data_IF_296394618441
#
_entry.id   IF_296394618441
#
_cell.length_a   1.000
_cell.length_b   1.000
_cell.length_c   1.000
_cell.angle_alpha   90.00
_cell.angle_beta   90.00
_cell.angle_gamma   90.00
#
_symmetry.space_group_name_H-M   'P 1'
#
loop_
_entity.id
_entity.type
_entity.pdbx_description
1 polymer ?
#
# COMPACT_ATOMS: atom_id res chain seq x y z
N UNK A 1 0.57 2.17 -24.19
CA UNK A 1 1.73 3.08 -24.23
C UNK A 1 2.38 2.85 -23.38
N UNK A 2 3.94 3.09 -23.69
CA UNK A 2 5.08 3.07 -22.74
C UNK A 2 4.63 4.57 -21.88
N UNK A 3 4.82 4.29 -20.35
CA UNK A 3 4.43 4.93 -19.43
C UNK A 3 5.65 6.29 -18.97
N UNK A 4 5.06 7.23 -19.37
CA UNK A 4 6.17 8.05 -18.82
C UNK A 4 7.05 7.99 -17.54
N UNK A 5 8.06 8.11 -17.23
CA UNK A 5 8.96 8.44 -16.24
C UNK A 5 9.13 9.99 -15.88
N UNK A 6 8.91 10.41 -14.65
CA UNK A 6 8.89 11.50 -14.00
C UNK A 6 9.67 11.79 -13.09
N UNK A 7 10.42 12.69 -12.41
CA UNK A 7 11.05 12.72 -11.30
C UNK A 7 11.20 14.02 -11.21
N UNK A 8 10.67 14.71 -10.07
CA UNK A 8 10.41 16.07 -9.66
C UNK A 8 10.97 16.35 -8.09
N UNK A 9 11.21 17.76 -7.87
CA UNK A 9 12.53 17.87 -6.46
C UNK A 9 11.09 19.26 -5.80
N UNK A 10 10.73 18.58 -4.84
CA UNK A 10 10.05 19.70 -3.59
C UNK A 10 10.86 20.35 -3.12
N UNK A 11 10.30 21.33 -3.11
CA UNK A 11 10.66 22.43 -1.76
C UNK A 11 10.62 21.80 -0.80
N UNK A 12 11.39 21.71 0.20
CA UNK A 12 11.99 21.03 1.77
C UNK A 12 13.02 19.48 1.25
N UNK A 13 13.41 19.38 0.30
CA UNK A 13 14.11 18.75 0.11
C UNK A 13 13.34 17.51 -0.77
N UNK A 14 11.99 16.71 -0.91
CA UNK A 14 11.35 15.52 -0.72
C UNK A 14 11.49 15.12 -2.61
N UNK A 15 11.56 14.10 -3.17
CA UNK A 15 11.20 14.02 -4.47
C UNK A 15 10.08 13.02 -5.00
N UNK A 16 9.57 13.68 -5.67
CA UNK A 16 8.20 12.61 -6.28
C UNK A 16 9.20 11.76 -7.86
N UNK A 17 8.52 10.59 -7.70
CA UNK A 17 8.63 10.20 -8.52
C UNK A 17 7.26 9.09 -9.13
N UNK A 18 7.20 8.92 -10.73
CA UNK A 18 5.78 8.78 -10.81
C UNK A 18 6.51 7.73 -12.71
N UNK A 19 5.68 6.72 -12.24
CA UNK A 19 5.45 5.99 -13.28
C UNK A 19 4.68 4.77 -13.60
N UNK A 20 3.65 5.26 -14.37
CA UNK A 20 2.31 4.20 -14.43
C UNK A 20 1.48 5.02 -13.26
N UNK A 21 1.04 3.58 -12.82
CA UNK A 21 0.31 3.41 -11.72
C UNK A 21 1.18 4.01 -10.19
N UNK A 22 2.34 3.80 -10.40
CA UNK A 22 3.01 4.30 -9.29
C UNK A 22 3.43 5.92 -9.10
N UNK A 23 3.19 6.26 -7.94
CA UNK A 23 3.56 7.61 -7.32
C UNK A 23 4.00 8.02 -5.96
N UNK A 24 5.66 7.98 -5.96
CA UNK A 24 6.29 7.91 -4.90
C UNK A 24 6.34 9.39 -4.76
N UNK A 25 6.36 9.35 -2.93
CA UNK A 25 6.56 11.00 -2.34
C UNK A 25 7.75 10.26 -1.61
N UNK A 26 9.63 10.72 -1.40
CA UNK A 26 10.29 10.12 -0.93
C UNK A 26 10.98 11.16 -0.43
N UNK A 27 11.31 11.22 1.07
CA UNK A 27 12.08 11.93 2.13
C UNK A 27 13.02 10.85 2.82
N UNK A 28 14.04 11.44 2.44
CA UNK A 28 15.53 11.35 3.29
C UNK A 28 16.36 11.96 3.80
N UNK A 29 17.10 11.16 5.30
CA UNK A 29 18.00 12.46 5.91
C UNK A 29 18.69 11.51 6.49
N UNK A 30 19.85 12.28 6.89
CA UNK A 30 21.28 12.02 7.74
C UNK A 30 21.07 13.26 8.74
N UNK A 31 20.72 12.37 10.26
CA UNK A 31 20.16 13.25 11.31
C UNK A 31 18.78 14.52 10.75
N UNK A 32 19.08 15.57 10.56
CA UNK A 32 18.16 16.52 10.03
C UNK A 32 18.56 17.26 8.62
N UNK A 33 19.43 16.12 8.38
CA UNK A 33 20.02 17.08 6.72
C UNK A 33 19.24 16.01 5.47
N UNK A 34 18.37 17.38 4.92
CA UNK A 34 17.67 16.14 3.97
C UNK A 34 18.92 15.89 2.78
N UNK A 35 18.49 14.55 2.42
CA UNK A 35 19.17 14.06 1.68
C UNK A 35 18.91 13.59 0.00
N UNK A 36 18.30 14.69 -0.80
CA UNK A 36 18.10 15.23 -2.42
C UNK A 36 18.21 14.23 -3.46
N UNK A 37 19.40 13.91 -3.19
CA UNK A 37 20.33 13.30 -4.20
C UNK A 37 20.30 11.96 -3.79
N UNK A 38 20.38 11.61 -2.89
CA UNK A 38 19.90 9.89 -2.79
C UNK A 38 19.01 9.77 -2.99
N UNK A 39 17.54 10.47 -2.20
CA UNK A 39 16.48 10.36 -3.07
C UNK A 39 15.63 10.20 -4.60
N UNK A 40 16.68 11.42 -5.23
CA UNK A 40 16.64 11.10 -6.43
C UNK A 40 16.89 9.89 -7.42
N UNK A 41 18.18 9.18 -6.47
CA UNK A 41 18.61 7.45 -6.84
C UNK A 41 17.92 6.52 -6.33
N UNK A 42 17.37 6.74 -5.47
CA UNK A 42 15.93 6.09 -4.96
C UNK A 42 14.88 5.99 -5.90
N UNK A 43 14.33 7.69 -6.47
CA UNK A 43 13.10 7.33 -7.81
C UNK A 43 13.72 6.60 -8.58
N UNK A 44 15.21 6.48 -9.69
CA UNK A 44 15.70 6.00 -10.51
C UNK A 44 15.27 4.71 -10.22
N UNK A 45 15.81 4.29 -8.81
CA UNK A 45 15.90 2.91 -8.53
C UNK A 45 14.02 2.18 -8.46
N UNK A 46 13.65 3.11 -8.22
CA UNK A 46 11.61 2.27 -7.78
C UNK A 46 11.41 2.02 -9.47
N UNK A 47 12.05 2.50 -9.99
CA UNK A 47 11.44 2.75 -11.88
C UNK A 47 12.01 1.07 -12.19
N UNK A 48 13.07 0.60 -11.55
CA UNK A 48 13.73 -0.86 -12.54
C UNK A 48 12.71 -1.78 -10.98
N UNK A 49 12.39 -1.85 -9.81
CA UNK A 49 11.79 -1.95 -9.14
C UNK A 49 10.17 -2.54 -10.19
N UNK A 50 9.15 -1.76 -10.27
CA UNK A 50 8.42 -1.98 -10.94
C UNK A 50 8.01 -2.32 -12.63
N UNK A 51 9.28 -1.85 -13.18
CA UNK A 51 9.79 -2.60 -14.57
C UNK A 51 10.08 -4.62 -13.98
N UNK A 52 10.54 -4.89 -13.10
CA UNK A 52 10.64 -6.10 -12.73
C UNK A 52 9.39 -6.79 -12.23
N UNK A 53 8.42 -6.09 -11.20
CA UNK A 53 6.84 -6.56 -11.27
C UNK A 53 6.12 -6.86 -12.50
N UNK A 54 6.09 -5.63 -13.55
CA UNK A 54 5.64 -6.08 -14.73
C UNK A 54 5.72 -7.02 -15.54
N UNK A 55 6.82 -7.09 -15.64
CA UNK A 55 7.36 -8.54 -16.40
C UNK A 55 6.68 -10.09 -15.69
N UNK A 56 5.84 -9.86 -14.37
CA UNK A 56 5.60 -10.76 -13.53
C UNK A 56 4.28 -11.19 -13.26
N UNK A 57 3.70 -9.53 -13.97
CA UNK A 57 2.44 -9.52 -13.09
C UNK A 57 1.18 -10.45 -13.78
N UNK A 58 1.75 -10.99 -14.93
CA UNK A 58 0.68 -12.24 -15.18
C UNK A 58 1.02 -13.69 -14.39
N UNK A 59 2.11 -13.28 -13.47
CA UNK A 59 2.15 -14.49 -12.23
C UNK A 59 2.18 -14.20 -11.28
N UNK A 60 1.99 -12.74 -10.86
CA UNK A 60 1.80 -12.40 -9.54
C UNK A 60 0.36 -11.89 -9.36
N UNK A 61 -0.72 -11.90 -10.19
CA UNK A 61 -2.02 -11.91 -10.45
C UNK A 61 -2.80 -13.04 -10.13
N UNK A 62 -1.78 -14.00 -9.70
CA UNK A 62 -2.48 -15.74 -9.25
C UNK A 62 -2.24 -15.76 -7.73
N UNK A 63 -2.95 -16.55 -7.37
CA UNK A 63 -3.27 -17.54 -5.69
C UNK A 63 -1.58 -18.18 -5.06
N UNK A 64 -1.31 -17.91 -4.09
CA UNK A 64 0.05 -18.31 -4.01
C UNK A 64 -0.42 -19.27 -2.45
N UNK A 65 -0.66 -20.53 -2.33
CA UNK A 65 -0.95 -21.29 -1.29
C UNK A 65 0.53 -21.45 -0.56
N UNK A 66 1.74 -21.60 -1.60
CA UNK A 66 2.70 -21.91 -0.67
C UNK A 66 3.85 -21.29 -1.75
N UNK A 67 5.01 -20.76 -1.69
CA UNK A 67 5.99 -20.32 -1.92
C UNK A 67 6.58 -21.03 -3.37
N UNK A 68 6.87 -20.66 -4.54
CA UNK A 68 7.63 -20.82 -5.62
C UNK A 68 8.94 -21.19 -5.32
N UNK A 69 9.58 -22.23 -5.78
CA UNK A 69 10.30 -22.85 -5.69
C UNK A 69 11.76 -22.34 -6.18
N UNK A 70 11.53 -21.86 -7.44
CA UNK A 70 12.39 -21.44 -8.84
C UNK A 70 12.32 -19.58 -8.74
N UNK A 71 11.26 -19.19 -7.87
CA UNK A 71 11.35 -17.48 -7.84
C UNK A 71 12.43 -17.00 -7.30
N UNK A 72 13.37 -16.26 -7.37
CA UNK A 72 14.07 -15.23 -7.03
C UNK A 72 13.91 -14.31 -7.14
N UNK A 73 13.34 -13.27 -7.22
CA UNK A 73 12.87 -11.62 -7.22
C UNK A 73 12.81 -11.38 -5.83
N UNK A 74 13.45 -11.12 -5.39
CA UNK A 74 12.85 -10.64 -3.83
C UNK A 74 11.79 -9.70 -3.38
N UNK A 75 11.59 -8.70 -4.32
CA UNK A 75 10.61 -8.20 -4.54
C UNK A 75 9.22 -8.45 -4.43
N UNK A 76 9.02 -9.67 -5.28
CA UNK A 76 8.26 -10.45 -5.75
C UNK A 76 7.71 -11.49 -4.66
N UNK A 77 9.11 -12.31 -4.23
CA UNK A 77 9.12 -13.31 -2.91
C UNK A 77 7.96 -12.37 -1.72
N UNK A 78 8.61 -11.03 -1.22
CA UNK A 78 8.16 -9.85 -0.85
C UNK A 78 6.67 -9.97 -0.43
N UNK A 79 6.08 -9.37 -1.72
CA UNK A 79 4.53 -9.60 -1.85
C UNK A 79 3.92 -10.97 -1.34
N UNK A 80 4.67 -12.01 -1.89
CA UNK A 80 3.93 -13.69 -1.76
C UNK A 80 3.98 -13.89 -0.06
N UNK A 81 5.19 -13.34 0.27
CA UNK A 81 5.14 -13.88 2.05
C UNK A 81 4.25 -12.94 2.87
N UNK A 82 3.91 -11.67 2.29
CA UNK A 82 2.79 -10.90 3.07
C UNK A 82 1.61 -11.42 2.85
N UNK A 83 0.97 -11.69 1.32
CA UNK A 83 -0.56 -12.22 0.80
C UNK A 83 -0.22 -13.46 2.01
N UNK A 84 0.22 -14.24 2.33
CA UNK A 84 0.50 -15.32 2.85
C UNK A 84 0.55 -15.56 4.22
N UNK A 85 1.14 -14.53 4.94
CA UNK A 85 1.00 -14.10 6.54
C UNK A 85 -0.50 -13.41 6.95
N UNK A 86 -0.86 -12.65 5.83
CA UNK A 86 -2.39 -12.42 5.79
C UNK A 86 -3.18 -13.52 6.13
N UNK A 87 -3.33 -14.46 5.26
CA UNK A 87 -4.07 -16.01 5.42
C UNK A 87 -4.94 -15.56 4.67
N UNK A 88 -5.53 -14.95 3.93
CA UNK A 88 -6.62 -14.77 2.89
C UNK A 88 -6.14 -15.34 2.01
N UNK A 89 -6.90 -16.33 1.40
CA UNK A 89 -6.81 -17.12 -0.11
C UNK A 89 -7.38 -16.52 -1.05
N UNK A 90 -7.88 -15.71 -1.10
CA UNK A 90 -8.62 -14.68 -2.00
C UNK A 90 -7.54 -13.47 -2.51
N UNK A 91 -6.58 -12.78 -1.49
CA UNK A 91 -5.87 -12.34 -1.93
C UNK A 91 -5.04 -12.68 -3.31
N UNK A 92 -4.22 -11.94 -3.99
CA UNK A 92 -2.97 -12.27 -4.91
C UNK A 92 -1.88 -11.12 -4.53
N UNK A 93 -0.90 -11.49 -4.68
CA UNK A 93 0.16 -10.74 -4.57
C UNK A 93 0.19 -9.62 -4.85
N UNK A 94 -0.51 -9.15 -5.50
CA UNK A 94 -0.48 -7.51 -6.29
C UNK A 94 -1.34 -6.89 -5.01
N UNK A 95 -2.13 -7.21 -3.92
CA UNK A 95 -2.53 -6.45 -3.02
C UNK A 95 -1.55 -5.85 -1.68
N UNK A 96 -0.34 -6.66 -1.98
CA UNK A 96 0.94 -5.94 -1.73
C UNK A 96 1.93 -5.35 -1.81
N UNK A 97 1.56 -5.02 -3.64
CA UNK A 97 2.27 -4.39 -4.54
C UNK A 97 3.16 -3.05 -4.36
N UNK A 98 2.16 -1.70 -3.24
CA UNK A 98 2.48 -0.70 -3.25
C UNK A 98 3.26 -0.25 -2.50
N UNK A 99 2.78 -0.70 -1.06
CA UNK A 99 3.46 -1.11 0.14
C UNK A 99 4.75 -2.12 0.25
N UNK A 100 4.84 -2.77 -1.19
CA UNK A 100 6.35 -3.68 -1.37
C UNK A 100 7.50 -2.77 -2.06
N UNK A 101 6.90 -2.20 -2.98
CA UNK A 101 7.42 -0.90 -3.75
C UNK A 101 8.15 0.21 -2.41
N UNK A 102 7.29 0.55 -2.01
CA UNK A 102 7.80 1.62 -1.11
C UNK A 102 8.87 0.88 0.12
N UNK A 103 8.60 -0.27 0.80
CA UNK A 103 9.71 -0.81 1.35
C UNK A 103 11.11 -0.89 0.56
N UNK A 104 11.32 -1.28 -0.62
CA UNK A 104 12.42 -1.60 -1.43
C UNK A 104 12.78 0.09 -1.52
N UNK A 105 11.90 1.20 -1.78
CA UNK A 105 12.78 1.86 -1.88
C UNK A 105 13.12 2.66 -0.69
N UNK A 106 12.42 2.02 0.24
CA UNK A 106 13.00 2.78 1.60
C UNK A 106 14.18 1.61 2.14
N UNK A 107 14.45 0.71 1.99
CA UNK A 107 15.50 -0.24 2.43
C UNK A 107 16.83 0.11 1.35
N UNK A 108 16.21 0.67 0.63
CA UNK A 108 17.43 1.25 -0.65
C UNK A 108 18.18 2.29 -0.01
N UNK A 109 17.51 3.38 0.49
CA UNK A 109 17.80 4.58 1.24
C UNK A 109 18.74 3.76 2.84
N UNK A 110 18.18 3.20 3.20
CA UNK A 110 18.42 2.78 4.71
C UNK A 110 19.77 1.99 4.85
N UNK A 111 20.21 1.44 3.48
CA UNK A 111 20.79 0.44 3.70
C UNK A 111 22.32 1.18 2.48
N UNK A 112 21.69 2.87 3.15
CA UNK A 112 23.03 4.07 2.36
C UNK A 112 23.60 4.91 3.54
N UNK A 113 23.10 4.78 4.66
CA UNK A 113 23.43 5.07 5.80
C UNK A 113 22.46 6.56 6.11
N UNK A 114 20.77 6.53 5.31
CA UNK A 114 19.70 7.36 5.71
C UNK A 114 19.29 6.97 7.39
N UNK A 115 19.57 8.20 7.92
CA UNK A 115 18.94 7.85 8.91
C UNK A 115 17.47 7.71 9.68
N UNK A 116 17.32 8.83 8.93
CA UNK A 116 15.29 9.03 8.64
C UNK A 116 14.89 8.99 7.00
N UNK A 117 14.21 7.95 7.20
CA UNK A 117 13.51 7.40 5.48
C UNK A 117 11.73 7.48 5.97
N UNK A 118 11.09 8.57 4.50
CA UNK A 118 9.77 8.05 4.46
C UNK A 118 9.44 8.04 2.78
N UNK A 119 8.91 6.92 2.86
CA UNK A 119 8.13 6.77 1.49
C UNK A 119 6.95 6.67 1.49
N UNK A 120 6.02 7.24 0.59
CA UNK A 120 4.48 7.28 0.43
C UNK A 120 4.57 6.90 -1.18
N UNK A 121 4.01 5.73 -1.40
CA UNK A 121 3.55 5.32 -2.89
C UNK A 121 1.61 5.26 -2.71
N UNK A 122 1.36 6.44 -3.11
CA UNK A 122 -0.43 6.92 -2.79
C UNK A 122 -0.81 6.24 -1.95
N UNK A 123 -0.46 6.22 -0.79
CA UNK A 123 -1.33 6.09 0.81
C UNK A 123 -0.42 5.03 1.34
N UNK A 124 0.19 3.94 1.02
CA UNK A 124 0.79 2.80 1.36
C UNK A 124 2.44 3.42 1.63
N UNK A 125 2.45 3.88 2.80
CA UNK A 125 4.15 4.23 3.53
C UNK A 125 4.58 3.65 4.06
N UNK A 126 6.33 3.38 3.88
CA UNK A 126 7.09 2.89 4.51
C UNK A 126 8.33 3.68 5.04
N UNK A 127 8.48 3.29 6.37
CA UNK A 127 9.15 4.22 7.26
C UNK A 127 9.96 3.39 7.77
N UNK A 128 11.90 4.09 8.03
CA UNK A 128 12.89 3.40 8.58
C UNK A 128 13.37 4.58 9.40
N UNK A 129 13.51 4.29 10.86
CA UNK A 129 14.15 5.35 11.99
C UNK A 129 15.39 4.54 12.53
N UNK A 130 16.24 5.33 12.24
CA UNK A 130 17.47 5.00 13.22
C UNK A 130 17.44 5.77 14.65
N UNK A 131 18.27 5.45 15.72
CA UNK A 131 17.76 6.07 17.10
C UNK A 131 17.54 7.52 17.34
N UNK A 132 16.65 7.67 18.01
CA UNK A 132 16.01 9.16 18.44
C UNK A 132 14.88 9.54 17.03
N UNK A 133 15.15 9.51 15.95
CA UNK A 133 14.16 9.48 15.05
C UNK A 133 12.46 9.08 14.99
N UNK A 134 11.72 10.10 14.68
CA UNK A 134 10.24 9.83 15.34
C UNK A 134 9.72 10.61 13.47
N UNK A 135 8.70 9.47 13.14
CA UNK A 135 7.94 10.37 12.31
C UNK A 135 6.39 9.92 12.80
N UNK A 136 5.57 11.78 12.26
CA UNK A 136 3.77 11.37 12.23
C UNK A 136 3.14 10.94 11.11
N UNK A 137 2.73 10.16 10.39
CA UNK A 137 1.92 10.06 9.64
C UNK A 137 0.18 9.95 10.33
N UNK A 138 -0.05 11.40 9.06
CA UNK A 138 -1.58 11.27 9.10
C UNK A 138 -2.41 10.62 8.56
N UNK A 139 -3.81 10.06 8.93
CA UNK A 139 -4.50 9.61 8.45
C UNK A 139 -5.93 9.71 8.00
N UNK A 140 -6.43 9.94 6.63
CA UNK A 140 -7.57 10.35 5.95
C UNK A 140 -8.72 9.24 6.11
N UNK A 141 -9.60 9.54 6.54
CA UNK A 141 -11.00 8.95 6.53
C UNK A 141 -11.50 8.58 5.23
N UNK A 142 -11.52 9.94 4.56
CA UNK A 142 -12.03 10.14 2.77
C UNK A 142 -11.07 10.44 2.12
N UNK A 143 -10.81 10.39 0.99
CA UNK A 143 -9.92 9.93 -0.14
C UNK A 143 -9.92 12.17 -0.63
N UNK A 144 -11.36 12.27 -0.77
CA UNK A 144 -11.43 13.74 -1.31
C UNK A 144 -11.61 15.07 -0.19
N UNK A 145 -11.24 14.38 1.01
CA UNK A 145 -10.87 15.53 1.87
C UNK A 145 -9.25 15.77 2.35
N UNK A 146 -8.73 16.96 2.93
CA UNK A 146 -7.80 17.07 2.98
C UNK A 146 -7.44 16.75 4.77
N UNK A 147 -8.69 16.59 5.18
CA UNK A 147 -8.91 16.12 7.16
C UNK A 147 -8.20 15.37 7.43
N UNK A 148 -6.90 15.24 8.35
CA UNK A 148 -6.42 14.62 9.45
C UNK A 148 -7.35 14.21 10.37
N UNK A 149 -7.96 12.95 10.08
CA UNK A 149 -8.71 12.29 11.19
C UNK A 149 -8.04 11.70 12.37
N UNK A 150 -6.57 11.06 11.88
CA UNK A 150 -5.69 10.85 13.02
C UNK A 150 -4.56 10.87 13.05
N UNK A 151 -3.58 10.84 14.02
CA UNK A 151 -2.33 10.94 13.83
C UNK A 151 -1.45 9.40 14.78
N UNK A 152 -0.78 8.87 14.04
CA UNK A 152 0.11 8.23 14.12
C UNK A 152 1.25 8.64 14.48
N UNK A 153 2.40 8.02 15.77
CA UNK A 153 3.76 8.74 16.51
C UNK A 153 4.62 7.34 16.15
N UNK A 154 5.50 7.07 15.21
CA UNK A 154 6.60 6.19 14.90
C UNK A 154 7.38 6.53 15.46
N UNK A 155 8.36 6.02 16.15
CA UNK A 155 9.56 6.06 16.66
C UNK A 155 10.85 4.83 16.23
N UNK A 156 11.84 5.47 17.32
CA UNK A 156 13.15 4.33 16.47
C UNK A 156 12.70 2.94 17.45
N UNK A 157 11.71 2.61 18.17
CA UNK A 157 11.82 1.60 19.09
C UNK A 157 11.25 0.10 17.84
N UNK A 158 11.17 0.70 16.76
CA UNK A 158 11.28 -0.23 15.68
C UNK A 158 12.08 0.55 14.68
N UNK A 159 13.05 -0.02 13.93
CA UNK A 159 13.49 0.15 12.82
C UNK A 159 13.18 0.38 11.65
N UNK A 160 11.51 -0.40 11.45
CA UNK A 160 11.12 -0.57 10.40
C UNK A 160 9.18 -0.20 10.97
N UNK A 161 8.78 0.41 9.79
CA UNK A 161 7.27 0.40 10.19
C UNK A 161 6.74 0.63 8.46
N UNK A 162 5.18 0.23 8.28
CA UNK A 162 4.55 -0.25 7.41
C UNK A 162 3.27 1.09 7.91
N UNK A 163 2.70 1.74 6.97
CA UNK A 163 1.64 2.34 7.46
C UNK A 163 0.33 2.61 5.63
N UNK A 164 -0.32 1.73 5.66
CA UNK A 164 -1.12 1.51 4.76
C UNK A 164 -2.74 1.88 4.91
N UNK A 165 -3.58 2.22 3.74
CA UNK A 165 -4.86 2.33 3.81
C UNK A 165 -5.40 1.81 2.42
N UNK A 166 -6.98 1.14 2.76
CA UNK A 166 -7.46 0.57 1.90
C UNK A 166 -8.49 0.96 2.03
N UNK A 167 -9.56 1.00 1.30
CA UNK A 167 -11.14 1.60 1.33
C UNK A 167 -11.72 1.83 0.09
N UNK A 168 -12.95 2.14 -0.10
CA UNK A 168 -13.69 2.81 -0.90
C UNK A 168 -12.85 4.18 -1.56
N UNK A 169 -13.32 3.99 -2.67
CA UNK A 169 -12.94 5.42 -3.80
C UNK A 169 -10.94 5.65 -3.85
N UNK A 170 -10.01 5.00 -3.21
CA UNK A 170 -9.19 4.21 -3.36
C UNK A 170 -8.57 3.76 -4.68
N UNK A 171 -7.12 3.40 -4.89
CA UNK A 171 -6.96 2.72 -5.96
C UNK A 171 -7.09 1.46 -5.93
N UNK A 172 -6.92 0.46 -5.52
CA UNK A 172 -7.38 -0.46 -5.20
C UNK A 172 -8.87 -1.01 -4.95
N UNK A 173 -8.70 -1.87 -5.76
CA UNK A 173 -10.53 -2.45 -6.15
C UNK A 173 -10.62 -3.44 -4.91
N UNK A 174 -11.35 -2.69 -4.04
CA UNK A 174 -11.73 -3.64 -2.89
C UNK A 174 -13.27 -4.20 -2.83
N UNK A 175 -13.37 -5.13 -2.18
CA UNK A 175 -15.22 -5.31 -2.30
C UNK A 175 -16.22 -5.45 -1.10
N UNK A 176 -15.22 -4.25 -0.02
CA UNK A 176 -16.12 -3.92 0.89
C UNK A 176 -16.76 -2.63 0.85
N UNK A 177 -17.01 -2.39 1.80
CA UNK A 177 -17.48 -0.71 1.90
C UNK A 177 -17.22 0.02 3.09
N UNK A 178 -16.00 -0.38 3.76
CA UNK A 178 -15.24 0.56 4.51
C UNK A 178 -14.63 2.00 3.17
N UNK A 179 -15.00 2.86 4.11
CA UNK A 179 -14.13 4.75 3.08
C UNK A 179 -12.88 4.10 3.46
N UNK A 180 -12.10 3.79 4.87
CA UNK A 180 -10.58 3.66 5.16
C UNK A 180 -10.79 2.41 6.02
N UNK A 181 -9.41 1.88 6.01
CA UNK A 181 -9.00 0.70 6.76
C UNK A 181 -6.95 0.96 6.89
N UNK A 182 -6.90 1.60 7.97
CA UNK A 182 -5.51 1.56 7.80
C UNK A 182 -5.06 0.63 8.84
N UNK A 183 -4.09 0.15 7.98
CA UNK A 183 -3.07 -0.89 8.92
C UNK A 183 -1.73 -0.83 9.23
N UNK A 184 -1.28 -0.66 10.48
CA UNK A 184 0.41 -0.53 10.51
C UNK A 184 1.17 -2.28 11.05
N UNK A 185 1.92 -2.22 10.65
CA UNK A 185 3.07 -3.35 10.74
C UNK A 185 4.10 -2.93 10.66
N UNK A 186 4.96 -4.14 10.70
CA UNK A 186 6.65 -4.16 10.89
C UNK A 186 7.03 -3.65 9.51
N UNK A 187 6.22 -3.71 8.34
CA UNK A 187 6.94 -3.09 7.24
C UNK A 187 5.59 -2.79 6.32
N UNK A 188 5.65 -2.07 5.43
CA UNK A 188 4.58 -1.66 4.45
C UNK A 188 4.18 -2.91 3.38
N UNK A 189 4.56 -3.67 2.69
CA UNK A 189 4.30 -4.97 2.28
C UNK A 189 3.30 -5.59 2.72
N UNK A 190 3.52 -5.86 4.66
CA UNK A 190 2.17 -6.63 5.20
C UNK A 190 0.80 -5.59 5.32
N UNK A 191 1.38 -4.58 5.46
CA UNK A 191 0.36 -3.30 6.17
C UNK A 191 -0.58 -3.75 4.80
N UNK A 192 -0.24 -3.06 3.24
CA UNK A 192 -1.37 -3.11 2.32
C UNK A 192 -1.69 -4.64 2.01
N UNK A 193 -1.28 -5.67 1.77
CA UNK A 193 -2.21 -6.94 2.27
C UNK A 193 -3.21 -7.04 2.83
N UNK A 194 -2.87 -6.44 4.72
CA UNK A 194 -3.38 -6.57 5.31
C UNK A 194 -4.38 -5.55 5.72
N UNK A 195 -4.50 -4.58 4.75
CA UNK A 195 -5.45 -3.22 4.91
C UNK A 195 -6.48 -3.42 3.63
N UNK A 196 -6.16 -4.21 2.51
CA UNK A 196 -6.69 -4.70 1.27
C UNK A 196 -7.91 -5.88 2.22
N UNK A 197 -7.15 -7.06 3.02
CA UNK A 197 -8.11 -7.55 3.59
C UNK A 197 -9.00 -7.22 4.16
N UNK A 198 -8.90 -6.24 5.47
CA UNK A 198 -9.34 -5.99 6.29
C UNK A 198 -10.91 -4.73 5.64
N UNK A 199 -10.78 -4.56 4.54
CA UNK A 199 -11.29 -3.17 3.78
C UNK A 199 -12.23 -4.46 3.35
N UNK A 200 -11.38 -5.30 2.09
CA UNK A 200 -12.44 -6.73 1.91
C UNK A 200 -13.95 -7.42 2.88
N UNK A 201 -13.02 -7.36 4.09
CA UNK A 201 -13.70 -7.63 5.25
C UNK A 201 -15.26 -7.18 5.47
N UNK A 202 -15.05 -5.92 5.44
CA UNK A 202 -16.41 -5.16 5.39
C UNK A 202 -17.08 -4.85 4.66
N UNK A 203 -17.28 -5.87 4.28
CA UNK A 203 -18.60 -6.51 3.02
C UNK A 203 -19.44 -6.49 3.52
N UNK A 204 -20.85 -6.11 3.65
CA UNK A 204 -22.40 -6.41 3.80
C UNK A 204 -22.96 -6.94 2.19
N UNK A 205 -24.21 -7.32 2.63
CA UNK A 205 -25.16 -7.31 1.57
C UNK A 205 -26.52 -6.55 1.85
N UNK A 206 -26.37 -4.94 1.23
CA UNK A 206 -27.30 -4.37 1.21
C UNK A 206 -27.64 -3.93 -0.13
N UNK A 207 -29.14 -3.81 -0.60
CA UNK A 207 -29.53 -3.19 -1.77
C UNK A 207 -28.67 -1.53 -2.70
N UNK A 208 -27.99 -0.80 -1.65
CA UNK A 208 -28.04 -0.01 -1.63
C UNK A 208 -25.84 0.00 -2.06
N UNK A 209 -25.43 -1.28 -1.72
CA UNK A 209 -24.03 -1.68 -2.21
C UNK A 209 -24.03 -1.94 -3.52
N UNK A 210 -23.58 -1.04 -4.58
CA UNK A 210 -23.75 -1.66 -5.90
C UNK A 210 -22.01 -1.90 -6.08
N UNK A 211 -21.54 -3.45 -7.06
CA UNK A 211 -20.91 -4.62 -6.91
C UNK A 211 -21.04 -4.39 -8.50
N UNK A 212 -19.72 -4.30 -9.01
CA UNK A 212 -19.29 -5.12 -10.36
C UNK A 212 -18.48 -5.67 -10.48
N UNK A 213 -18.41 -6.91 -11.72
CA UNK A 213 -17.32 -7.47 -11.77
C UNK A 213 -15.71 -6.57 -12.02
N UNK A 214 -15.18 -7.04 -11.70
CA UNK A 214 -13.66 -6.35 -11.40
C UNK A 214 -12.99 -6.03 -12.91
N UNK A 215 -13.18 -6.56 -13.39
CA UNK A 215 -12.95 -6.53 -15.28
C UNK A 215 -13.87 -5.84 -15.81
N UNK A 216 -15.02 -5.20 -15.93
CA UNK A 216 -15.81 -3.96 -16.02
C UNK A 216 -14.72 -2.76 -15.86
N UNK A 217 -14.15 -2.91 -14.66
CA UNK A 217 -13.17 -1.09 -14.17
C UNK A 217 -11.83 -1.30 -14.90
N UNK A 218 -11.54 -2.37 -14.58
CA UNK A 218 -9.73 -2.59 -14.67
C UNK A 218 -9.70 -3.93 -15.68
N UNK A 219 -9.38 -4.07 -17.21
CA UNK A 219 -9.94 -5.19 -17.88
C UNK A 219 -8.49 -6.22 -17.39
N UNK A 220 -7.41 -5.59 -16.63
CA UNK A 220 -5.93 -5.95 -16.44
C UNK A 220 -6.25 -6.02 -14.83
N UNK A 221 -7.15 -6.47 -14.58
CA UNK A 221 -7.10 -6.44 -12.79
C UNK A 221 -6.40 -8.44 -12.62
N UNK A 222 -6.06 -7.93 -11.51
CA UNK A 222 -5.49 -9.46 -11.17
C UNK A 222 -6.68 -10.50 -10.52
N UNK A 223 -7.93 -9.60 -9.93
CA UNK A 223 -9.15 -10.66 -9.64
C UNK A 223 -10.77 -10.51 -10.47
N UNK A 224 -10.22 -10.94 -12.08
CA UNK A 224 -10.88 -11.37 -12.54
C UNK A 224 -12.34 -12.39 -11.86
N UNK A 225 -13.63 -11.94 -12.50
CA UNK A 225 -14.70 -12.66 -11.77
C UNK A 225 -14.96 -12.15 -9.99
N UNK A 226 -14.47 -11.23 -9.45
CA UNK A 226 -14.70 -11.29 -8.37
C UNK A 226 -15.44 -10.10 -8.34
N UNK A 227 -16.85 -9.88 -7.83
CA UNK A 227 -17.26 -8.05 -7.54
C UNK A 227 -16.88 -7.16 -6.62
N UNK A 228 -16.13 -5.98 -6.84
CA UNK A 228 -15.73 -5.16 -6.39
C UNK A 228 -17.08 -4.02 -6.22
N UNK A 229 -16.61 -3.61 -5.07
CA UNK A 229 -17.98 -2.32 -4.62
C UNK A 229 -16.88 -0.98 -5.18
N UNK A 230 -18.24 -0.77 -6.10
CA UNK A 230 -18.20 0.70 -6.91
C UNK A 230 -19.27 2.21 -6.06
N UNK A 231 -19.61 1.96 -5.41
CA UNK A 231 -20.83 2.63 -4.69
C UNK A 231 -21.05 2.29 -3.65
N UNK A 232 -21.52 2.72 -2.76
CA UNK A 232 -22.40 2.71 -1.47
C UNK A 232 -23.19 4.06 -1.48
N UNK A 233 -24.44 3.41 -1.17
CA UNK A 233 -25.17 4.67 -0.87
C UNK A 233 -25.56 4.95 0.75
N UNK A 234 -26.34 5.13 1.36
CA UNK A 234 -27.11 5.36 2.56
C UNK A 234 -27.69 4.13 3.34
N UNK A 235 -27.10 3.87 4.42
CA UNK A 235 -26.69 2.95 5.08
C UNK A 235 -27.42 2.91 6.43
N UNK A 236 -28.42 2.80 7.19
CA UNK A 236 -28.58 1.97 8.72
C UNK A 236 -27.47 2.00 9.73
N UNK A 237 -27.32 2.21 10.64
CA UNK A 237 -26.97 2.03 11.51
C UNK A 237 -26.20 0.91 11.92
N UNK A 238 -27.15 -0.26 11.70
CA UNK A 238 -26.91 -1.98 12.10
C UNK A 238 -26.15 -1.93 11.31
N UNK A 239 -26.19 -1.84 9.88
CA UNK A 239 -25.53 -2.48 9.01
C UNK A 239 -23.77 -1.69 8.75
N UNK A 240 -23.84 -0.52 9.16
CA UNK A 240 -22.48 0.19 9.22
C UNK A 240 -21.88 -0.57 10.75
N UNK A 241 -22.21 -0.41 11.78
CA UNK A 241 -21.66 -1.99 12.73
C UNK A 241 -21.40 -2.91 12.68
N UNK A 242 -22.33 -3.55 11.56
CA UNK A 242 -22.16 -4.57 11.20
C UNK A 242 -20.75 -4.93 10.15
N UNK A 243 -20.51 -4.31 9.55
CA UNK A 243 -19.85 -3.90 8.41
C UNK A 243 -17.97 -3.51 9.29
N UNK A 244 -18.21 -2.62 10.50
CA UNK A 244 -16.67 -2.69 11.19
C UNK A 244 -16.57 -3.77 11.54
N UNK A 245 -17.46 -4.03 12.49
CA UNK A 245 -17.51 -5.55 13.51
C UNK A 245 -16.72 -6.42 12.46
N UNK A 246 -16.90 -6.70 11.36
CA UNK A 246 -16.27 -7.64 10.65
C UNK A 246 -15.09 -7.43 10.34
N UNK A 247 -14.85 -6.16 9.92
CA UNK A 247 -13.58 -5.63 9.57
C UNK A 247 -12.57 -5.51 10.72
N UNK A 248 -13.29 -5.72 11.85
CA UNK A 248 -12.67 -5.50 13.32
C UNK A 248 -11.79 -7.10 13.25
N UNK A 249 -12.94 -7.86 13.40
CA UNK A 249 -12.74 -9.56 13.58
C UNK A 249 -11.80 -10.19 12.80
N UNK A 250 -11.56 -9.79 11.24
CA UNK A 250 -10.71 -9.72 10.42
C UNK A 250 -9.38 -8.95 10.86
N UNK A 251 -9.01 -8.38 11.54
CA UNK A 251 -7.80 -7.42 11.71
C UNK A 251 -7.01 -8.14 12.80
N UNK A 252 -8.21 -8.97 14.13
CA UNK A 252 -7.73 -9.82 15.04
C UNK A 252 -7.31 -11.07 14.52
#
# INVERSE_FOLDING_TARGET
>A
MPYQQSISRLEGGDVVAEFGPMRLVISAFVGKVPQQQMSVRAAEESFTYLERLTRLKKFLGKRFPRMPADLKDPIAIKMIRSVQAVGNQNLTPMAAVAGTIADAVADFLYNRGMTKVVVDNGGDVAVRLEREASVTVGIRQEIDKQEISNVLSLDSRSSSWGVTTSGLGGRSLTRGIASAAAVIARNASLADAAATDVANASYIEDPHVIQVPSEEIDPNTDIPGLNVTIKVGPLNEDKKSLSISRAIKRAE
#
